data_IF_972507779631
#
_entry.id   IF_972507779631
#
_cell.length_a   1.000
_cell.length_b   1.000
_cell.length_c   1.000
_cell.angle_alpha   90.00
_cell.angle_beta   90.00
_cell.angle_gamma   90.00
#
_symmetry.space_group_name_H-M   'P 1'
#
loop_
_entity.id
_entity.type
_entity.pdbx_description
1 polymer ?
#
# COMPACT_ATOMS: atom_id res chain seq x y z
N UNK A 1 -51.39 4.49 20.34
CA UNK A 1 -50.56 5.54 20.43
C UNK A 1 -48.95 4.27 20.66
N UNK A 2 -49.48 3.28 21.79
CA UNK A 2 -47.95 2.12 21.84
C UNK A 2 -47.37 1.30 20.70
N UNK A 3 -47.49 1.56 19.65
CA UNK A 3 -47.20 0.53 18.49
C UNK A 3 -45.95 1.95 17.87
N UNK A 4 -46.80 3.08 17.85
CA UNK A 4 -45.80 4.35 16.80
C UNK A 4 -44.57 4.49 17.39
N UNK A 5 -43.97 4.06 19.41
CA UNK A 5 -43.30 4.48 19.71
C UNK A 5 -42.52 3.62 19.70
N UNK A 6 -42.77 2.09 19.31
CA UNK A 6 -41.79 0.99 19.30
C UNK A 6 -41.00 0.90 18.15
N UNK A 7 -41.90 1.60 16.86
CA UNK A 7 -41.10 1.21 15.67
C UNK A 7 -40.38 2.57 15.43
N UNK A 8 -40.83 3.87 16.31
CA UNK A 8 -39.23 5.07 16.37
C UNK A 8 -38.33 4.13 16.92
N UNK A 9 -38.37 3.77 18.60
CA UNK A 9 -37.56 2.75 18.88
C UNK A 9 -36.47 2.05 18.15
N UNK A 10 -37.66 1.37 17.64
CA UNK A 10 -36.71 0.05 16.57
C UNK A 10 -36.01 0.92 15.65
N UNK A 11 -35.97 1.62 14.80
CA UNK A 11 -35.86 2.64 14.03
C UNK A 11 -34.36 3.65 14.17
N UNK A 12 -34.59 3.75 15.49
CA UNK A 12 -33.20 4.52 16.31
C UNK A 12 -31.69 3.57 16.21
N UNK A 13 -32.62 1.98 16.39
CA UNK A 13 -31.25 1.15 17.12
C UNK A 13 -31.10 0.74 16.12
N UNK A 14 -31.73 0.84 14.43
CA UNK A 14 -30.83 -0.02 13.50
C UNK A 14 -30.06 1.62 12.84
N UNK A 15 -30.96 2.56 12.65
CA UNK A 15 -29.77 3.84 12.81
C UNK A 15 -28.68 3.51 13.01
N UNK A 16 -28.56 3.41 14.33
CA UNK A 16 -27.18 3.36 15.23
C UNK A 16 -26.75 2.13 14.86
N UNK A 17 -27.07 1.29 14.99
CA UNK A 17 -25.93 -0.28 14.23
C UNK A 17 -25.78 0.01 12.72
N UNK A 18 -26.31 0.62 12.29
CA UNK A 18 -25.63 1.36 10.53
C UNK A 18 -24.81 2.68 10.51
N UNK A 19 -24.92 2.88 11.75
CA UNK A 19 -23.74 4.26 11.75
C UNK A 19 -22.53 3.80 12.06
N UNK A 20 -22.56 2.64 13.37
CA UNK A 20 -21.42 1.63 14.25
C UNK A 20 -20.76 1.00 12.96
N UNK A 21 -21.55 0.42 11.99
CA UNK A 21 -21.30 -0.35 11.08
C UNK A 21 -20.20 0.36 9.99
N UNK A 22 -20.71 1.59 9.47
CA UNK A 22 -20.07 2.86 8.72
C UNK A 22 -18.77 3.12 9.46
N UNK A 23 -18.91 3.53 10.60
CA UNK A 23 -17.87 4.09 11.32
C UNK A 23 -16.36 2.91 11.19
N UNK A 24 -16.92 1.30 11.40
CA UNK A 24 -15.96 0.41 11.82
C UNK A 24 -15.47 -0.02 10.07
N UNK A 25 -16.74 0.65 9.41
CA UNK A 25 -15.91 0.17 8.15
C UNK A 25 -14.74 1.27 7.46
N UNK A 26 -15.14 2.35 7.97
CA UNK A 26 -14.49 3.68 7.40
C UNK A 26 -13.10 3.58 7.95
N UNK A 27 -12.91 3.09 9.26
CA UNK A 27 -12.39 2.83 10.13
C UNK A 27 -10.43 2.22 9.43
N UNK A 28 -11.40 1.04 8.99
CA UNK A 28 -10.76 -0.01 8.31
C UNK A 28 -9.96 0.34 6.97
N UNK A 29 -10.73 0.40 6.32
CA UNK A 29 -10.14 1.27 4.78
C UNK A 29 -9.38 2.39 4.95
N UNK A 30 -9.24 3.40 5.77
CA UNK A 30 -8.59 4.48 6.39
C UNK A 30 -6.81 3.37 6.42
N UNK A 31 -7.61 2.59 7.53
CA UNK A 31 -6.29 1.58 7.93
C UNK A 31 -5.24 1.23 6.96
N UNK A 32 -5.95 0.49 5.99
CA UNK A 32 -5.85 -0.39 5.01
C UNK A 32 -4.98 0.70 3.46
N UNK A 33 -5.09 1.89 3.36
CA UNK A 33 -5.05 2.50 2.88
C UNK A 33 -3.63 3.30 3.67
N UNK A 34 -3.56 3.99 4.99
CA UNK A 34 -2.46 4.45 5.72
C UNK A 34 -1.24 2.91 5.39
N UNK A 35 -1.65 1.92 5.89
CA UNK A 35 -0.72 0.95 5.49
C UNK A 35 0.22 0.40 4.10
N UNK A 36 -0.96 0.64 3.43
CA UNK A 36 -0.02 1.05 2.39
C UNK A 36 0.89 2.08 1.97
N UNK A 37 0.25 3.22 1.95
CA UNK A 37 1.19 4.53 2.34
C UNK A 37 2.41 4.09 3.22
N UNK A 38 2.54 3.68 4.66
CA UNK A 38 3.55 3.27 5.15
C UNK A 38 4.42 2.36 4.58
N UNK A 39 3.99 1.55 3.90
CA UNK A 39 4.95 0.53 2.87
C UNK A 39 5.88 1.14 2.07
N UNK A 40 4.93 1.98 1.32
CA UNK A 40 5.48 2.34 -0.17
C UNK A 40 6.45 3.75 0.86
N UNK A 41 6.46 4.15 1.72
CA UNK A 41 7.37 5.28 2.51
C UNK A 41 8.60 4.68 2.81
N UNK A 42 8.42 3.28 3.43
CA UNK A 42 9.68 2.60 4.05
C UNK A 42 10.45 2.16 2.97
N UNK A 43 9.71 1.83 1.27
CA UNK A 43 10.32 1.32 0.70
C UNK A 43 11.74 2.63 0.14
N UNK A 44 10.68 3.54 -0.13
CA UNK A 44 11.23 4.82 -0.46
C UNK A 44 12.39 4.84 0.50
N UNK A 45 12.42 5.02 1.79
CA UNK A 45 13.76 5.18 3.14
C UNK A 45 14.35 3.90 2.74
N UNK A 46 14.16 2.87 2.38
CA UNK A 46 15.50 1.75 2.39
C UNK A 46 16.09 1.90 0.67
N UNK A 47 15.18 2.78 -0.04
CA UNK A 47 16.26 2.89 -1.45
C UNK A 47 17.26 4.23 -0.87
N UNK A 48 16.52 4.91 -0.25
CA UNK A 48 17.47 6.27 -0.18
C UNK A 48 18.65 6.08 1.51
N UNK A 49 18.55 4.99 2.36
CA UNK A 49 19.29 4.67 3.18
C UNK A 49 20.21 3.74 2.32
N UNK A 50 20.18 3.28 1.04
CA UNK A 50 21.04 2.33 0.17
C UNK A 50 22.07 3.35 -0.36
N UNK A 51 21.59 4.65 -0.44
CA UNK A 51 22.66 5.64 -1.35
C UNK A 51 23.78 6.23 -0.13
N UNK A 52 23.86 5.67 1.00
CA UNK A 52 24.13 6.32 1.65
C UNK A 52 26.00 5.22 2.05
N UNK A 53 27.03 5.88 2.71
CA UNK A 53 27.98 5.19 2.18
C UNK A 53 27.96 3.68 3.61
N UNK A 54 27.50 2.29 2.37
CA UNK A 54 27.61 1.42 3.00
C UNK A 54 28.64 0.20 3.07
N UNK A 55 28.88 -0.02 3.77
CA UNK A 55 29.54 -1.50 2.99
C UNK A 55 29.07 -2.79 2.37
N UNK A 56 30.04 -2.98 1.65
CA UNK A 56 29.55 -3.75 0.40
C UNK A 56 28.69 -4.83 0.11
N UNK A 57 28.66 -5.43 1.84
CA UNK A 57 27.78 -6.61 2.08
C UNK A 57 26.13 -6.32 2.59
N UNK A 58 26.37 -5.40 2.59
CA UNK A 58 24.51 -4.59 3.27
C UNK A 58 23.92 -4.40 1.74
N UNK A 59 24.58 -4.35 0.85
CA UNK A 59 23.93 -4.33 -0.36
C UNK A 59 22.59 -5.20 -1.07
N UNK A 60 22.88 -6.66 -0.11
CA UNK A 60 22.77 -7.53 -0.60
C UNK A 60 21.27 -7.59 -0.12
N UNK A 61 21.66 -7.29 1.23
CA UNK A 61 20.65 -7.73 2.71
C UNK A 61 19.39 -6.50 1.98
N UNK A 62 20.10 -5.54 2.00
CA UNK A 62 18.89 -4.32 1.37
C UNK A 62 17.85 -4.34 -0.47
N UNK A 63 18.48 -5.30 -0.37
CA UNK A 63 17.82 -5.55 -2.18
C UNK A 63 16.75 -6.79 -2.05
N UNK A 64 17.62 -7.85 -0.78
CA UNK A 64 16.34 -8.71 -0.29
C UNK A 64 15.25 -7.88 0.31
N UNK A 65 15.03 -7.10 1.45
CA UNK A 65 14.34 -6.21 1.86
C UNK A 65 13.61 -6.27 0.61
N UNK A 66 13.81 -5.05 0.01
CA UNK A 66 13.65 -4.68 -1.49
C UNK A 66 11.99 -5.07 -1.94
N UNK A 67 13.34 -6.43 -2.19
CA UNK A 67 12.41 -7.06 -2.97
C UNK A 67 11.26 -7.89 -2.02
N UNK A 68 11.31 -7.90 -0.54
CA UNK A 68 9.81 -8.38 0.03
C UNK A 68 9.05 -7.18 -0.06
N UNK A 69 9.15 -5.64 0.41
CA UNK A 69 8.39 -4.75 0.09
C UNK A 69 7.86 -4.66 -1.03
N UNK A 70 8.42 -4.73 -1.92
CA UNK A 70 7.71 -4.81 -3.77
C UNK A 70 6.48 -6.04 -3.46
N UNK A 71 6.97 -7.65 -3.26
CA UNK A 71 5.97 -8.14 -3.15
C UNK A 71 4.94 -7.91 -2.51
N UNK A 72 4.78 -7.79 -1.28
CA UNK A 72 4.03 -7.09 -0.20
C UNK A 72 3.25 -6.07 -0.91
N UNK A 73 3.69 -4.75 -1.37
CA UNK A 73 2.94 -4.07 -2.01
C UNK A 73 2.15 -3.80 -3.37
N UNK A 74 2.66 -5.50 -4.09
CA UNK A 74 2.23 -5.98 -5.21
C UNK A 74 0.87 -6.57 -4.53
N UNK A 75 0.54 -7.16 -3.88
CA UNK A 75 -0.41 -8.17 -2.90
C UNK A 75 -1.46 -6.99 -2.70
N UNK A 76 -1.13 -6.11 -1.83
CA UNK A 76 -1.71 -5.06 -1.12
C UNK A 76 -2.67 -4.14 -2.39
N UNK A 77 -1.59 -3.77 -3.21
CA UNK A 77 -2.35 -2.83 -4.42
C UNK A 77 -3.08 -3.24 -5.28
N UNK A 78 -2.75 -5.17 -5.58
CA UNK A 78 -3.75 -6.13 -6.37
C UNK A 78 -5.13 -6.45 -5.67
N UNK A 79 -5.08 -5.99 -4.05
CA UNK A 79 -6.49 -6.23 -3.23
C UNK A 79 -6.96 -4.94 -3.46
N UNK A 80 -6.26 -3.73 -3.53
CA UNK A 80 -7.17 -2.51 -3.35
C UNK A 80 -7.95 -2.55 -4.69
N UNK A 81 -7.37 -2.57 -6.01
CA UNK A 81 -7.57 -2.30 -7.25
C UNK A 81 -8.31 -3.43 -8.41
N UNK A 82 -7.41 -4.63 -7.95
CA UNK A 82 -7.21 -5.44 -8.90
C UNK A 82 -6.25 -5.27 -9.86
N UNK A 83 -5.58 -6.01 -11.18
CA UNK A 83 -4.52 -5.41 -11.77
C UNK A 83 -4.64 -4.06 -12.04
N UNK A 84 -4.30 -3.67 -11.34
CA UNK A 84 -3.91 -1.76 -11.75
C UNK A 84 -2.63 -1.51 -12.68
N UNK A 85 -2.44 -1.93 -14.01
CA UNK A 85 -1.89 -0.75 -14.81
C UNK A 85 -1.45 0.73 -14.52
N UNK A 86 -0.48 1.73 -14.11
CA UNK A 86 0.85 0.75 -14.20
C UNK A 86 1.66 0.42 -13.18
N UNK A 87 1.09 0.35 -11.66
CA UNK A 87 1.77 0.63 -10.28
C UNK A 87 2.14 -1.27 -10.02
N UNK A 88 1.02 -2.18 -10.90
CA UNK A 88 1.44 -3.33 -10.88
C UNK A 88 2.71 -3.90 -11.12
N UNK A 89 2.68 -3.44 -12.64
CA UNK A 89 3.43 -3.85 -14.01
C UNK A 89 5.00 -3.58 -13.25
N UNK A 90 5.11 -1.96 -12.51
CA UNK A 90 6.05 -1.28 -12.26
C UNK A 90 6.69 -1.86 -11.10
N UNK A 91 5.57 -2.31 -9.75
CA UNK A 91 6.30 -3.09 -8.83
C UNK A 91 7.09 -4.41 -9.66
N UNK A 92 6.58 -4.90 -10.40
CA UNK A 92 7.10 -6.16 -11.16
C UNK A 92 8.77 -6.38 -11.82
N UNK A 93 8.70 -4.60 -12.18
CA UNK A 93 9.89 -4.28 -12.80
C UNK A 93 11.23 -4.09 -12.07
N UNK A 94 10.86 -3.53 -10.89
CA UNK A 94 11.72 -3.13 -9.69
C UNK A 94 11.77 -4.35 -8.77
N UNK A 95 10.96 -5.09 -8.58
CA UNK A 95 11.40 -6.38 -7.42
C UNK A 95 12.87 -7.26 -8.82
N UNK A 96 12.51 -7.15 -9.97
CA UNK A 96 13.38 -7.80 -11.00
C UNK A 96 14.60 -7.10 -11.00
N UNK A 97 14.35 -5.98 -10.93
CA UNK A 97 15.60 -4.75 -11.29
C UNK A 97 16.35 -5.28 -10.04
N UNK A 98 16.12 -5.38 -8.51
CA UNK A 98 16.44 -5.45 -7.47
C UNK A 98 16.53 -7.06 -6.85
N UNK A 99 16.90 -7.95 -7.72
CA UNK A 99 16.54 -9.20 -7.00
C UNK A 99 18.19 -9.71 -6.54
N UNK A 100 18.04 -10.08 -5.18
CA UNK A 100 19.38 -10.45 -4.96
C UNK A 100 19.78 -11.42 -5.48
N UNK A 101 18.89 -12.20 -6.68
CA UNK A 101 19.51 -13.59 -7.43
C UNK A 101 19.74 -13.25 -8.38
N UNK A 102 19.69 -11.87 -9.48
CA UNK A 102 20.28 -11.48 -10.48
C UNK A 102 21.79 -10.68 -10.14
N UNK A 103 22.94 -11.56 -10.71
CA UNK A 103 23.98 -10.96 -10.22
C UNK A 103 24.50 -9.77 -11.17
N UNK A 104 23.65 -8.25 -11.09
CA UNK A 104 24.31 -7.50 -11.80
C UNK A 104 25.72 -6.52 -11.23
N UNK A 105 26.63 -7.42 -11.68
CA UNK A 105 27.90 -6.97 -11.57
C UNK A 105 27.59 -5.35 -12.01
N UNK A 106 27.26 -4.10 -11.21
CA UNK A 106 27.40 -2.98 -11.11
C UNK A 106 28.05 -2.56 -10.41
N UNK A 107 28.93 -1.04 -10.24
CA UNK A 107 29.78 -0.64 -9.32
C UNK A 107 28.15 0.54 -8.82
N UNK A 108 29.17 1.15 -7.22
CA UNK A 108 27.76 2.18 -6.74
C UNK A 108 27.31 2.79 -7.10
N UNK A 109 27.81 3.46 -8.34
CA UNK A 109 28.01 4.66 -8.74
C UNK A 109 27.29 4.57 -10.07
N UNK A 110 26.84 3.22 -10.38
CA UNK A 110 25.86 2.76 -11.88
C UNK A 110 24.71 2.28 -10.67
N UNK A 111 24.76 2.01 -9.57
CA UNK A 111 23.24 1.79 -9.27
C UNK A 111 23.27 3.22 -8.55
N UNK A 112 23.37 4.21 -8.25
CA UNK A 112 22.64 5.44 -8.12
C UNK A 112 21.36 6.04 -8.59
N UNK A 113 21.41 5.88 -10.22
CA UNK A 113 20.56 6.10 -10.73
C UNK A 113 19.41 5.49 -10.58
N UNK A 114 19.37 4.48 -10.91
CA UNK A 114 18.66 3.03 -10.66
C UNK A 114 17.86 3.37 -9.37
N UNK A 115 18.20 3.39 -8.08
CA UNK A 115 18.13 3.84 -6.75
C UNK A 115 17.11 5.15 -6.72
N UNK A 116 17.79 6.14 -7.52
CA UNK A 116 17.14 7.58 -7.34
C UNK A 116 15.62 7.04 -7.81
N UNK A 117 15.72 6.54 -9.22
CA UNK A 117 14.28 5.90 -9.96
C UNK A 117 13.22 5.59 -9.13
N UNK A 118 14.22 4.40 -8.44
CA UNK A 118 13.21 3.71 -7.34
C UNK A 118 12.85 4.68 -6.70
N UNK A 119 13.14 5.35 -5.35
CA UNK A 119 12.40 6.38 -4.28
C UNK A 119 11.27 7.41 -5.61
N UNK A 120 11.71 7.65 -6.70
CA UNK A 120 10.65 8.42 -7.46
C UNK A 120 9.46 7.49 -7.31
N UNK A 121 9.39 5.87 -8.43
CA UNK A 121 8.37 5.27 -8.18
C UNK A 121 7.55 5.41 -6.91
N UNK A 122 8.30 5.00 -5.98
CA UNK A 122 7.71 4.61 -4.80
C UNK A 122 7.16 5.70 -3.70
N UNK A 123 7.28 7.22 -3.81
CA UNK A 123 7.07 8.37 -3.98
C UNK A 123 5.61 8.46 -4.52
N UNK A 124 6.02 8.23 -6.19
CA UNK A 124 4.28 8.58 -6.69
C UNK A 124 3.15 7.41 -6.46
N UNK A 125 4.05 6.30 -6.13
CA UNK A 125 2.98 4.98 -5.77
C UNK A 125 2.15 5.78 -4.18
N UNK A 126 3.15 5.83 -3.30
CA UNK A 126 2.89 6.57 -2.04
C UNK A 126 1.73 7.72 -2.54
N UNK A 127 1.99 8.27 -2.94
CA UNK A 127 0.70 9.46 -3.41
C UNK A 127 0.23 9.35 -4.03
N UNK A 128 -0.07 7.81 -5.14
CA UNK A 128 -1.02 7.74 -5.80
C UNK A 128 -2.25 7.05 -4.72
N UNK A 129 -1.41 6.36 -3.70
CA UNK A 129 -2.00 4.72 -2.59
C UNK A 129 -3.12 6.04 -1.71
N UNK A 130 -2.14 7.34 -1.40
CA UNK A 130 -3.16 8.19 -0.48
C UNK A 130 -4.57 8.98 -1.01
N UNK A 131 -5.48 8.31 -0.34
CA UNK A 131 -6.70 9.03 -0.92
C UNK A 131 -7.67 7.61 -1.38
N UNK A 132 -7.10 6.36 -2.15
CA UNK A 132 -7.83 5.31 -2.59
C UNK A 132 -8.51 4.45 -1.79
N UNK A 133 -10.14 4.57 -1.79
CA UNK A 133 -10.29 3.70 -1.24
C UNK A 133 -10.98 2.34 -2.02
N UNK A 134 -10.38 0.79 -1.41
CA UNK A 134 -10.75 -0.56 -2.49
C UNK A 134 -11.84 -0.06 -3.44
N UNK A 135 -11.40 -0.59 -4.49
CA UNK A 135 -12.58 -0.67 -5.32
C UNK A 135 -14.22 -1.47 -5.20
N UNK A 136 -13.66 -2.60 -4.56
CA UNK A 136 -14.74 -3.73 -4.06
C UNK A 136 -14.97 -3.32 -2.00
N UNK A 137 -15.40 -1.96 -2.03
CA UNK A 137 -16.63 -1.49 -1.36
C UNK A 137 -17.64 -2.24 -1.27
N UNK A 138 -18.39 -2.92 -0.20
CA UNK A 138 -19.12 -3.35 0.08
C UNK A 138 -19.77 -2.00 0.82
N UNK A 139 -20.47 -1.14 0.31
CA UNK A 139 -21.18 0.04 0.38
C UNK A 139 -22.81 -0.74 0.81
N UNK A 140 -22.68 -0.80 2.42
CA UNK A 140 -24.10 -0.85 2.92
C UNK A 140 -25.11 0.17 1.73
N UNK A 141 -25.89 -0.74 0.92
CA UNK A 141 -26.94 0.45 0.11
C UNK A 141 -28.01 0.28 1.36
N UNK A 142 -28.21 1.02 1.25
CA UNK A 142 -29.33 1.50 2.54
C UNK A 142 -30.57 1.91 1.01
N UNK A 143 -31.20 0.59 1.04
CA UNK A 143 -32.57 0.24 0.33
C UNK A 143 -33.81 0.10 1.27
#
# INVERSE_FOLDING_TARGET
MCTARRRDAEKKRDLAREDQARHENMSRLKLESTWRTSVAALAAGTLLFSMLDQPGGYYSGMRALLLVLCALLGILVYRAEGPSWPWLSGLIVVALAWNPFFPMRMTRQEWVPWDIAGVIFFILLAFWSKGRLPRNLPIPTAL
#
